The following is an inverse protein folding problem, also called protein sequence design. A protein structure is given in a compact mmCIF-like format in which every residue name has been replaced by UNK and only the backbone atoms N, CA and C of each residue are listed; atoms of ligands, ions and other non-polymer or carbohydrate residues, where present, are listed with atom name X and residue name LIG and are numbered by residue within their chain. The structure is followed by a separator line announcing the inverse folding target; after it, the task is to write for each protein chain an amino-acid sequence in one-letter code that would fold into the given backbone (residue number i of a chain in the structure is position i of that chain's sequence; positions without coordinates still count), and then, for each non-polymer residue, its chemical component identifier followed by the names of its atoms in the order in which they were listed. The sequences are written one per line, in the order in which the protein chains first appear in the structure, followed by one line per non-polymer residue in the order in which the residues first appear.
data_IF_285016231813
#
_entry.id   IF_285016231813
#
_cell.length_a   1.000
_cell.length_b   1.000
_cell.length_c   1.000
_cell.angle_alpha   90.00
_cell.angle_beta   90.00
_cell.angle_gamma   90.00
#
_symmetry.space_group_name_H-M   'P 1'
#
loop_
_entity.id
_entity.type
_entity.pdbx_description
1 polymer ?
#
# COMPACT_ATOMS: atom_id res chain seq x y z
N UNK A 1 -52.05 66.88 22.35
CA UNK A 1 -51.39 67.82 22.93
C UNK A 1 -50.25 66.29 22.33
N UNK A 2 -48.65 66.63 22.08
CA UNK A 2 -47.70 65.84 21.58
C UNK A 2 -46.68 66.88 21.22
N UNK A 3 -45.69 66.87 22.17
CA UNK A 3 -44.23 66.86 21.69
C UNK A 3 -43.25 65.78 21.10
N UNK A 4 -42.45 66.54 20.11
CA UNK A 4 -41.97 66.06 18.90
C UNK A 4 -40.51 65.53 20.04
N UNK A 5 -40.28 64.05 19.08
CA UNK A 5 -39.19 63.42 19.42
C UNK A 5 -38.00 63.95 18.65
N UNK A 6 -36.73 63.97 19.58
CA UNK A 6 -35.02 64.31 18.99
C UNK A 6 -34.75 63.24 18.66
N UNK A 7 -34.10 62.97 17.15
CA UNK A 7 -33.37 62.54 15.93
C UNK A 7 -31.94 62.63 16.63
N UNK A 8 -31.13 62.13 17.61
CA UNK A 8 -30.25 61.84 17.69
C UNK A 8 -28.63 61.80 16.59
N UNK A 9 -28.11 62.33 15.99
CA UNK A 9 -27.63 61.38 14.80
C UNK A 9 -26.12 61.48 15.74
N UNK A 10 -25.40 59.39 15.73
CA UNK A 10 -24.53 59.43 16.18
C UNK A 10 -23.13 59.14 14.46
N UNK A 11 -21.97 59.81 15.06
CA UNK A 11 -21.38 59.93 14.16
C UNK A 11 -21.00 58.68 13.86
N UNK A 12 -20.42 57.98 12.63
CA UNK A 12 -20.01 56.78 12.27
C UNK A 12 -18.61 57.12 12.74
N UNK A 13 -17.89 56.39 13.79
CA UNK A 13 -16.49 56.40 13.01
C UNK A 13 -15.97 55.16 12.63
N UNK A 14 -15.00 55.73 11.72
CA UNK A 14 -14.30 55.02 10.93
C UNK A 14 -12.70 54.01 11.67
N UNK A 15 -12.90 52.93 11.88
CA UNK A 15 -11.91 52.31 12.63
C UNK A 15 -11.00 51.78 11.40
N UNK A 16 -9.76 52.06 11.36
CA UNK A 16 -8.82 51.35 10.41
C UNK A 16 -9.14 50.17 10.71
N UNK A 17 -8.99 48.59 10.16
CA UNK A 17 -8.43 47.46 10.19
C UNK A 17 -7.31 46.86 9.92
N UNK A 18 -6.12 47.19 10.84
CA UNK A 18 -4.85 46.81 10.71
C UNK A 18 -4.75 45.14 10.41
N UNK A 19 -4.36 45.10 9.19
CA UNK A 19 -4.33 43.54 8.91
C UNK A 19 -2.65 43.13 9.57
N UNK A 20 -2.90 42.67 10.45
CA UNK A 20 -1.24 41.73 10.72
C UNK A 20 -1.69 40.37 10.24
N UNK A 21 -1.24 40.31 9.16
CA UNK A 21 -0.59 39.39 8.41
C UNK A 21 0.48 38.06 9.75
N UNK A 22 -0.29 37.37 10.55
CA UNK A 22 0.72 36.72 11.67
C UNK A 22 0.85 35.51 10.92
N UNK A 23 1.63 35.06 10.43
CA UNK A 23 2.89 34.12 10.11
C UNK A 23 2.72 33.28 11.22
N UNK A 24 1.39 32.15 11.00
CA UNK A 24 1.46 30.85 11.70
C UNK A 24 2.85 30.02 11.46
N UNK A 25 3.74 30.04 12.18
CA UNK A 25 4.78 28.63 12.33
C UNK A 25 4.23 27.86 13.50
N UNK A 26 2.94 27.32 13.02
CA UNK A 26 3.09 26.31 13.89
C UNK A 26 3.63 24.83 14.39
N UNK A 27 4.94 25.01 14.79
CA UNK A 27 5.02 23.76 15.08
C UNK A 27 4.10 22.88 15.84
N UNK A 28 3.20 22.03 15.17
CA UNK A 28 2.45 20.76 15.97
C UNK A 28 3.45 19.79 16.18
N UNK A 29 4.14 19.95 17.70
CA UNK A 29 4.91 19.18 18.30
C UNK A 29 3.68 17.84 18.86
N UNK A 30 2.38 17.83 18.52
CA UNK A 30 1.70 16.86 18.76
C UNK A 30 2.34 15.25 18.59
N UNK A 31 3.06 14.98 19.55
CA UNK A 31 3.28 13.62 19.80
C UNK A 31 2.30 12.85 19.11
N UNK A 32 1.40 12.75 18.03
CA UNK A 32 0.59 11.73 17.48
C UNK A 32 1.32 10.47 17.67
N UNK A 33 0.06 9.46 18.23
CA UNK A 33 -0.07 8.90 17.96
C UNK A 33 0.15 7.84 16.46
N UNK A 34 1.66 7.59 16.06
CA UNK A 34 1.42 7.24 14.22
C UNK A 34 0.78 5.78 14.37
N UNK A 35 -0.18 5.84 14.01
CA UNK A 35 -0.58 5.09 13.67
C UNK A 35 -0.12 4.05 12.51
N UNK A 36 0.29 2.61 12.14
CA UNK A 36 1.10 2.30 11.52
C UNK A 36 0.14 2.22 10.04
N UNK A 37 1.01 3.46 9.04
CA UNK A 37 0.40 3.51 7.97
C UNK A 37 -0.38 2.19 6.92
N UNK A 38 -1.84 2.32 7.14
CA UNK A 38 -2.74 0.93 6.59
C UNK A 38 -2.50 1.00 4.97
N UNK A 39 -1.78 0.04 4.80
CA UNK A 39 -1.59 -0.47 3.25
C UNK A 39 -2.93 -0.07 2.57
N UNK A 40 -2.93 -0.11 1.82
CA UNK A 40 -3.54 0.45 0.48
C UNK A 40 -4.59 -0.47 -0.26
N UNK A 41 -5.35 -0.88 -0.75
CA UNK A 41 -5.64 -1.87 -1.82
C UNK A 41 -4.58 -1.57 -3.53
N UNK A 42 -4.17 -2.50 -3.72
CA UNK A 42 -3.27 -1.74 -4.80
C UNK A 42 -1.68 -2.54 -4.32
N UNK A 43 -1.22 -1.90 -3.34
CA UNK A 43 -0.16 -1.80 -2.36
C UNK A 43 0.83 -3.02 -3.18
N UNK A 44 2.03 -2.80 -3.29
CA UNK A 44 2.29 -4.07 -3.83
C UNK A 44 3.85 -3.89 -2.86
N UNK A 45 4.25 -5.46 -2.82
CA UNK A 45 5.80 -5.41 -1.71
C UNK A 45 6.21 -6.35 -3.13
N UNK A 46 7.53 -6.06 -3.36
CA UNK A 46 8.53 -7.39 -3.81
C UNK A 46 9.76 -7.07 -3.49
N UNK A 47 10.83 -8.06 -3.54
CA UNK A 47 12.19 -8.12 -2.95
C UNK A 47 12.86 -9.50 -3.96
N UNK A 48 14.69 -9.63 -3.80
CA UNK A 48 14.92 -10.40 -4.16
C UNK A 48 15.46 -11.64 -3.42
N UNK A 49 15.17 -11.77 -1.84
CA UNK A 49 15.15 -12.37 -1.29
C UNK A 49 13.84 -12.77 -0.39
N UNK A 50 13.65 -14.13 -0.40
CA UNK A 50 12.51 -14.53 0.49
C UNK A 50 12.80 -16.28 1.32
N UNK A 51 12.35 -16.29 2.40
CA UNK A 51 12.53 -18.16 2.41
C UNK A 51 11.98 -18.99 2.50
N UNK A 52 11.51 -18.85 1.11
CA UNK A 52 10.67 -19.85 0.18
C UNK A 52 11.92 -20.77 -0.10
N UNK A 53 11.45 -21.80 0.14
CA UNK A 53 12.65 -23.13 -0.75
C UNK A 53 12.06 -23.52 -1.72
N UNK A 54 10.69 -23.68 -2.65
CA UNK A 54 10.43 -23.59 -3.37
C UNK A 54 9.76 -22.86 -4.10
N UNK A 55 9.40 -22.88 -5.55
CA UNK A 55 8.29 -22.02 -5.96
C UNK A 55 6.87 -22.15 -5.09
N UNK A 56 6.05 -20.62 -5.07
CA UNK A 56 4.74 -21.27 -4.32
C UNK A 56 4.09 -19.97 -4.58
N UNK A 57 2.66 -20.31 -4.62
CA UNK A 57 1.71 -19.35 -4.52
C UNK A 57 0.64 -19.06 -2.69
N UNK A 58 0.41 -18.04 -2.48
CA UNK A 58 -0.44 -17.28 -1.51
C UNK A 58 -1.45 -16.40 -1.41
N UNK A 59 -2.21 -17.01 -0.61
CA UNK A 59 -3.64 -16.26 -0.51
C UNK A 59 -3.54 -15.55 0.85
N UNK A 60 -3.69 -14.57 1.36
CA UNK A 60 -4.14 -14.10 2.91
C UNK A 60 -5.96 -13.71 2.54
N UNK A 61 -6.42 -14.32 3.05
CA UNK A 61 -7.77 -13.33 3.18
C UNK A 61 -7.91 -12.83 4.65
N UNK A 62 -7.07 -13.68 5.88
CA UNK A 62 -7.26 -12.89 7.10
C UNK A 62 -5.54 -12.93 7.95
N UNK A 63 -5.89 -12.29 9.25
CA UNK A 63 -4.23 -11.99 9.81
C UNK A 63 -3.84 -13.19 9.75
N UNK A 64 -4.10 -14.25 9.87
CA UNK A 64 -3.26 -15.27 10.45
C UNK A 64 -2.62 -15.74 9.05
N UNK A 65 -3.67 -15.85 8.06
CA UNK A 65 -2.52 -16.46 6.81
C UNK A 65 -1.37 -14.99 6.01
N UNK A 66 -2.29 -13.65 6.37
CA UNK A 66 -1.28 -12.60 6.15
C UNK A 66 -0.21 -12.85 7.17
N UNK A 67 0.03 -13.31 7.99
CA UNK A 67 1.15 -13.67 8.98
C UNK A 67 2.07 -14.79 8.20
N UNK A 68 1.50 -15.91 8.05
CA UNK A 68 1.89 -17.21 7.85
C UNK A 68 2.66 -16.50 6.24
N UNK A 69 2.01 -15.83 5.20
CA UNK A 69 2.38 -15.03 4.01
C UNK A 69 3.53 -14.35 4.34
N UNK A 70 3.95 -13.74 5.04
CA UNK A 70 5.21 -13.05 5.62
C UNK A 70 6.12 -13.83 6.16
N UNK A 71 5.96 -14.75 6.94
CA UNK A 71 6.78 -15.78 7.37
C UNK A 71 7.87 -16.47 6.11
N UNK A 72 6.86 -16.82 4.57
CA UNK A 72 7.37 -17.09 3.68
C UNK A 72 8.16 -16.08 3.26
N UNK A 73 7.92 -14.88 3.45
CA UNK A 73 9.36 -13.77 3.11
C UNK A 73 10.73 -13.85 3.62
N UNK A 74 10.00 -13.98 4.85
CA UNK A 74 11.32 -14.32 6.23
C UNK A 74 11.31 -12.98 7.04
N UNK A 75 10.48 -12.14 7.31
CA UNK A 75 10.01 -11.04 7.76
C UNK A 75 9.34 -11.02 8.31
N UNK A 76 8.94 -10.05 9.67
CA UNK A 76 7.57 -9.92 9.85
C UNK A 76 6.59 -9.11 8.62
N UNK A 77 5.28 -8.92 9.27
CA UNK A 77 4.48 -8.20 8.68
C UNK A 77 4.44 -6.68 8.70
N UNK A 78 4.34 -5.81 7.69
CA UNK A 78 4.74 -4.44 7.83
C UNK A 78 3.82 -3.95 8.26
N UNK A 79 2.38 -4.21 8.28
CA UNK A 79 1.20 -3.46 8.99
C UNK A 79 0.26 -4.54 8.60
N UNK A 80 -0.72 -4.81 10.13
CA UNK A 80 -2.02 -5.95 9.96
C UNK A 80 -2.70 -6.05 8.34
N UNK A 81 -3.19 -7.15 8.15
CA UNK A 81 -3.92 -6.79 6.90
C UNK A 81 -5.33 -5.64 7.07
N UNK A 82 -5.67 -4.92 6.24
CA UNK A 82 -6.38 -4.30 6.23
C UNK A 82 -7.84 -4.73 6.23
N UNK A 83 -8.37 -4.91 6.99
CA UNK A 83 -9.94 -5.00 6.84
C UNK A 83 -10.61 -4.58 5.39
N UNK A 84 -12.05 -5.65 4.78
CA UNK A 84 -12.05 -5.90 3.88
C UNK A 84 -10.98 -5.84 2.53
N UNK A 85 -9.53 -5.95 2.88
CA UNK A 85 -8.65 -6.44 2.08
C UNK A 85 -7.99 -7.96 1.84
N UNK A 86 -7.17 -9.01 0.67
CA UNK A 86 -6.96 -9.79 0.78
C UNK A 86 -5.78 -9.20 -0.07
N UNK A 87 -4.71 -10.36 0.36
CA UNK A 87 -3.02 -10.36 -0.81
C UNK A 87 -2.64 -11.55 -1.45
N UNK A 88 -2.49 -11.69 -2.51
CA UNK A 88 -1.49 -12.89 -3.66
C UNK A 88 -0.70 -12.54 -3.62
N UNK A 89 0.54 -13.71 -3.08
CA UNK A 89 1.96 -13.55 -3.80
C UNK A 89 2.30 -14.55 -4.67
N UNK A 90 3.06 -14.38 -5.15
CA UNK A 90 4.14 -14.84 -5.76
C UNK A 90 5.68 -15.42 -5.32
N UNK A 91 5.80 -16.27 -4.95
CA UNK A 91 7.36 -16.67 -4.48
C UNK A 91 7.59 -17.91 -5.87
N UNK A 92 9.31 -17.15 -6.00
CA UNK A 92 9.95 -18.05 -7.26
C UNK A 92 10.58 -18.77 -7.04
N UNK A 93 10.83 -18.72 -5.55
CA UNK A 93 12.27 -19.86 -4.75
C UNK A 93 13.63 -19.67 -5.32
N UNK A 94 14.28 -20.35 -4.68
CA UNK A 94 15.59 -20.51 -5.11
C UNK A 94 16.08 -19.94 -6.68
N UNK A 95 17.18 -19.02 -6.52
CA UNK A 95 17.83 -18.76 -7.59
C UNK A 95 19.51 -18.64 -7.39
N UNK A 96 20.33 -19.20 -8.54
CA UNK A 96 21.76 -19.15 -8.27
C UNK A 96 22.15 -18.29 -8.51
N UNK A 97 21.17 -17.47 -9.44
CA UNK A 97 21.98 -15.74 -9.54
C UNK A 97 21.37 -14.78 -9.60
N UNK A 98 21.43 -13.48 -9.21
CA UNK A 98 20.69 -12.24 -9.56
C UNK A 98 20.22 -12.00 -10.91
N UNK A 99 19.79 -11.27 -11.34
CA UNK A 99 19.01 -11.02 -12.62
C UNK A 99 17.05 -11.55 -12.64
N UNK A 100 17.02 -12.43 -11.53
CA UNK A 100 15.40 -12.88 -11.44
C UNK A 100 14.15 -12.06 -10.92
N UNK A 101 13.15 -11.85 -10.96
CA UNK A 101 12.46 -11.25 -10.49
C UNK A 101 10.91 -11.98 -10.73
N UNK A 102 9.69 -11.53 -10.46
CA UNK A 102 8.39 -11.24 -10.11
C UNK A 102 7.44 -10.03 -9.97
N UNK A 103 6.53 -10.40 -10.87
CA UNK A 103 5.84 -8.94 -10.94
C UNK A 103 4.19 -10.01 -11.35
N UNK A 104 3.20 -9.08 -9.80
CA UNK A 104 1.71 -9.40 -10.25
C UNK A 104 0.99 -8.01 -11.31
N UNK A 105 0.85 -8.79 -12.35
CA UNK A 105 0.48 -7.53 -13.43
C UNK A 105 -0.96 -7.04 -13.20
N UNK A 106 -1.67 -8.53 -12.71
CA UNK A 106 -3.26 -8.40 -13.21
C UNK A 106 -3.63 -9.12 -12.25
N UNK A 107 -5.04 -9.05 -11.26
CA UNK A 107 -6.16 -9.64 -10.50
C UNK A 107 -7.65 -9.27 -10.82
N UNK A 108 -8.35 -10.59 -11.39
CA UNK A 108 -9.39 -10.42 -11.97
C UNK A 108 -10.40 -11.50 -11.38
N UNK A 109 -11.80 -11.07 -11.18
CA UNK A 109 -12.32 -12.25 -10.52
C UNK A 109 -13.40 -12.76 -12.20
N UNK A 110 -13.02 -13.96 -12.25
CA UNK A 110 -13.92 -14.33 -13.80
C UNK A 110 -14.64 -15.77 -12.78
N UNK A 111 -15.88 -15.32 -12.87
CA UNK A 111 -17.13 -16.18 -12.41
C UNK A 111 -16.43 -16.68 -10.77
N UNK A 112 -16.38 -18.25 -10.81
CA UNK A 112 -16.06 -18.46 -9.55
C UNK A 112 -14.46 -18.48 -8.94
N UNK A 113 -13.67 -18.17 -9.98
CA UNK A 113 -12.10 -18.20 -10.13
C UNK A 113 -11.78 -17.29 -9.63
N UNK A 114 -10.56 -16.25 -8.99
CA UNK A 114 -9.91 -15.49 -8.81
C UNK A 114 -8.78 -15.92 -9.56
N UNK A 115 -8.42 -15.00 -10.92
CA UNK A 115 -7.45 -15.29 -12.02
C UNK A 115 -6.30 -14.55 -11.30
N UNK A 116 -5.06 -14.79 -11.00
CA UNK A 116 -4.04 -13.82 -10.82
C UNK A 116 -2.76 -13.71 -12.19
N UNK A 117 -2.81 -13.24 -12.92
CA UNK A 117 -1.78 -13.55 -13.67
C UNK A 117 -0.50 -12.54 -13.52
N UNK A 118 0.69 -12.90 -13.49
CA UNK A 118 2.13 -12.94 -13.21
C UNK A 118 2.97 -13.08 -14.30
N UNK A 119 3.77 -12.30 -14.13
CA UNK A 119 5.31 -12.36 -14.91
C UNK A 119 6.48 -12.45 -14.52
N UNK A 120 7.73 -13.32 -14.68
CA UNK A 120 8.99 -13.54 -14.60
C UNK A 120 9.76 -12.92 -15.30
N UNK A 121 10.96 -12.07 -14.52
CA UNK A 121 12.04 -11.80 -15.15
C UNK A 121 13.10 -13.27 -15.09
N UNK A 122 13.58 -12.98 -16.19
CA UNK A 122 14.31 -14.18 -16.09
C UNK A 122 15.87 -13.61 -16.78
N UNK A 123 17.17 -13.38 -16.54
CA UNK A 123 18.44 -13.00 -17.31
C UNK A 123 18.40 -13.92 -17.95
N UNK A 124 18.41 -12.44 -19.11
CA UNK A 124 19.15 -13.10 -20.84
C UNK A 124 20.51 -13.55 -20.81
N UNK A 125 20.54 -14.69 -21.53
CA UNK A 125 22.10 -15.67 -21.94
C UNK A 125 23.10 -14.97 -21.91
N UNK A 126 23.71 -13.88 -22.24
CA UNK A 126 24.45 -12.76 -22.34
C UNK A 126 24.70 -11.57 -21.25
N UNK A 127 23.93 -11.77 -20.42
CA UNK A 127 23.23 -10.81 -18.95
C UNK A 127 24.35 -11.27 -18.61
N UNK A 128 25.43 -10.30 -18.46
CA UNK A 128 26.13 -10.01 -16.77
C UNK A 128 25.30 -9.72 -15.53
N UNK A 129 25.55 -10.89 -14.45
CA UNK A 129 24.26 -11.08 -13.72
C UNK A 129 25.64 -10.97 -12.42
N UNK A 130 25.43 -10.92 -11.43
CA UNK A 130 25.49 -11.29 -9.58
C UNK A 130 25.64 -12.42 -9.87
N UNK A 131 26.67 -13.06 -9.15
CA UNK A 131 26.83 -14.70 -8.76
C UNK A 131 26.11 -15.00 -7.38
N UNK A 132 25.16 -13.94 -7.18
CA UNK A 132 24.49 -14.08 -5.94
C UNK A 132 23.27 -14.82 -5.91
N UNK A 133 23.00 -15.69 -5.06
CA UNK A 133 21.85 -16.58 -4.72
C UNK A 133 20.73 -15.23 -4.74
N UNK A 134 19.53 -15.81 -4.95
CA UNK A 134 18.79 -14.81 -4.78
C UNK A 134 16.92 -15.77 -4.99
N UNK A 135 16.17 -15.34 -3.84
CA UNK A 135 14.71 -15.88 -3.76
C UNK A 135 13.42 -14.86 -4.21
N UNK A 136 13.38 -14.73 -5.47
CA UNK A 136 12.16 -13.16 -5.97
C UNK A 136 10.83 -13.70 -5.55
N UNK A 137 10.58 -12.80 -4.95
CA UNK A 137 8.95 -12.62 -4.32
C UNK A 137 8.15 -11.53 -4.70
N UNK A 138 6.42 -11.46 -5.03
CA UNK A 138 5.88 -10.35 -5.42
C UNK A 138 4.57 -10.41 -4.17
N UNK A 139 4.42 -9.51 -3.74
CA UNK A 139 2.43 -9.74 -2.93
C UNK A 139 2.12 -8.27 -3.29
N UNK A 140 0.91 -8.87 -3.56
CA UNK A 140 -0.26 -7.60 -4.02
C UNK A 140 -1.60 -7.44 -2.80
N UNK A 141 -1.65 -5.92 -2.57
CA UNK A 141 -2.65 -6.28 -1.81
C UNK A 141 -3.84 -5.94 -2.94
N UNK A 142 -5.33 -6.48 -2.06
CA UNK A 142 -6.48 -6.24 -3.31
C UNK A 142 -7.54 -6.02 -2.61
N UNK A 143 -8.72 -5.54 -2.54
CA UNK A 143 -10.13 -5.91 -2.15
C UNK A 143 -10.62 -6.86 -2.05
N UNK A 144 -10.87 -7.30 -0.92
CA UNK A 144 -11.32 -8.73 -0.52
C UNK A 144 -12.43 -9.17 -1.65
N UNK A 145 -11.72 -11.03 -2.31
CA UNK A 145 -12.47 -11.47 -3.76
C UNK A 145 -12.91 -12.72 -3.31
N UNK A 146 -14.39 -13.11 -3.35
CA UNK A 146 -14.46 -14.66 -3.09
C UNK A 146 -13.78 -15.32 -4.36
N UNK A 147 -13.44 -17.04 -4.85
CA UNK A 147 -13.11 -17.40 -5.63
C UNK A 147 -11.97 -18.16 -5.48
N UNK A 148 -11.32 -19.28 -6.22
CA UNK A 148 -10.53 -19.73 -6.25
C UNK A 148 -9.27 -19.29 -6.81
N UNK A 149 -8.08 -19.21 -5.98
CA UNK A 149 -7.51 -18.85 -6.22
C UNK A 149 -6.35 -19.57 -7.74
N UNK A 150 -6.40 -18.56 -9.22
CA UNK A 150 -5.72 -19.70 -9.97
C UNK A 150 -4.56 -18.38 -10.97
N UNK A 151 -3.68 -18.82 -10.57
CA UNK A 151 -2.00 -17.96 -10.98
C UNK A 151 -1.70 -18.55 -12.00
N UNK A 152 -1.86 -17.57 -13.27
CA UNK A 152 -1.26 -17.33 -14.66
C UNK A 152 -0.10 -16.92 -15.07
N UNK A 153 0.84 -17.71 -15.50
CA UNK A 153 2.53 -16.94 -15.68
C UNK A 153 2.08 -16.21 -16.89
N UNK A 154 1.83 -15.11 -17.59
CA UNK A 154 2.54 -13.85 -18.54
C UNK A 154 3.95 -14.64 -19.43
N UNK A 155 3.50 -14.30 -20.46
CA UNK A 155 4.56 -14.27 -21.28
C UNK A 155 5.31 -13.06 -21.46
#
# INVERSE_FOLDING_TARGET
MKPPSRLRLIPLALVPALLLAGCQTGADRTGGNLLPAQAEAGTVWQGNHSSAAERAYAVARDGAEWTALWARVGEPAPTSLPGGQMAVAVFLGPRDTAGYGVTIDSVQQKGADLVVGYRETVPGPAQAVAQSRTSPYAIRLLPSAAGTPKFVRGK
#
